data_IF_031500997780
#
_entry.id   IF_031500997780
#
_cell.length_a   1.000
_cell.length_b   1.000
_cell.length_c   1.000
_cell.angle_alpha   90.00
_cell.angle_beta   90.00
_cell.angle_gamma   90.00
#
_symmetry.space_group_name_H-M   'P 1'
#
loop_
_entity.id
_entity.type
_entity.pdbx_description
1 polymer ?
#
# COMPACT_ATOMS: atom_id res chain seq x y z
N UNK A 1 -6.72 13.82 19.82
CA UNK A 1 -6.38 14.75 18.47
C UNK A 1 -5.39 13.69 17.95
N UNK A 2 -5.58 12.54 16.98
CA UNK A 2 -4.73 12.13 16.34
C UNK A 2 -4.39 12.62 15.28
N UNK A 3 -2.57 12.90 15.63
CA UNK A 3 -1.68 13.60 14.86
C UNK A 3 -2.44 13.14 12.91
N UNK A 4 -2.23 13.84 11.68
CA UNK A 4 -2.98 13.43 10.62
C UNK A 4 -1.84 12.81 10.09
N UNK A 5 -1.52 12.09 10.21
CA UNK A 5 0.01 11.21 9.81
C UNK A 5 -0.38 11.65 8.14
N UNK A 6 0.55 12.38 8.19
CA UNK A 6 1.24 13.19 6.60
C UNK A 6 1.85 11.77 5.59
N UNK A 7 1.05 11.44 4.81
CA UNK A 7 1.33 10.17 3.55
C UNK A 7 2.45 11.58 2.87
N UNK A 8 3.74 10.91 2.61
CA UNK A 8 4.54 11.12 2.37
C UNK A 8 6.41 10.86 2.16
N UNK A 9 6.99 11.23 1.85
CA UNK A 9 8.41 10.55 2.33
C UNK A 9 8.75 11.25 4.03
N UNK A 10 8.04 11.91 4.76
CA UNK A 10 8.04 12.57 5.60
C UNK A 10 7.58 11.45 6.64
N UNK A 11 6.89 10.28 5.79
CA UNK A 11 6.38 9.30 7.09
C UNK A 11 7.62 8.45 6.89
N UNK A 12 7.61 8.17 6.58
CA UNK A 12 9.27 6.92 6.06
C UNK A 12 9.94 6.78 7.83
N UNK A 13 10.79 8.11 8.12
CA UNK A 13 11.28 7.57 9.15
C UNK A 13 9.92 6.93 10.49
N UNK A 14 9.40 7.36 10.45
CA UNK A 14 8.14 6.86 11.74
C UNK A 14 7.72 4.92 11.12
N UNK A 15 7.88 4.77 10.00
CA UNK A 15 7.04 3.74 9.42
C UNK A 15 8.57 2.63 9.53
N UNK A 16 9.45 3.27 9.40
CA UNK A 16 10.98 2.33 9.86
C UNK A 16 10.88 1.81 11.27
N UNK A 17 10.87 2.88 12.09
CA UNK A 17 10.56 2.73 13.65
C UNK A 17 9.59 1.87 13.89
N UNK A 18 8.46 1.43 13.40
CA UNK A 18 7.23 0.63 13.42
C UNK A 18 7.83 -0.78 12.81
N UNK A 19 8.59 -0.67 12.04
CA UNK A 19 9.19 -2.23 10.98
C UNK A 19 9.88 -2.73 12.04
N UNK A 20 10.82 -1.83 12.86
CA UNK A 20 11.66 -2.30 13.29
C UNK A 20 11.12 -3.08 14.95
N UNK A 21 10.16 -2.19 15.43
CA UNK A 21 9.68 -2.70 16.87
C UNK A 21 8.44 -3.69 16.09
N UNK A 22 8.25 -4.15 15.33
CA UNK A 22 7.61 -5.48 14.77
C UNK A 22 8.62 -6.78 14.91
N UNK A 23 9.88 -6.11 14.35
CA UNK A 23 10.94 -7.21 14.39
C UNK A 23 11.28 -7.69 15.30
N UNK A 24 11.06 -6.43 16.27
CA UNK A 24 11.94 -6.91 17.73
C UNK A 24 10.34 -7.30 18.01
N UNK A 25 9.58 -7.25 18.66
CA UNK A 25 8.29 -8.13 19.33
C UNK A 25 8.09 -9.67 18.58
N UNK A 26 8.45 -9.90 17.50
CA UNK A 26 8.50 -11.35 16.60
C UNK A 26 10.11 -11.66 16.97
N UNK A 27 11.25 -11.27 16.93
CA UNK A 27 12.23 -11.68 18.12
C UNK A 27 11.62 -12.34 19.65
N UNK A 28 11.55 -11.49 20.14
CA UNK A 28 11.24 -11.42 21.69
C UNK A 28 9.98 -12.83 21.66
N UNK A 29 9.01 -13.27 21.34
CA UNK A 29 7.92 -14.46 20.97
C UNK A 29 8.88 -15.51 20.12
N UNK A 30 9.61 -15.32 19.69
CA UNK A 30 10.44 -16.80 19.90
C UNK A 30 10.25 -16.87 18.73
N UNK A 31 10.33 -16.13 16.90
CA UNK A 31 10.67 -16.31 15.62
C UNK A 31 11.54 -16.49 15.57
N UNK A 32 12.30 -17.52 14.52
CA UNK A 32 13.76 -17.83 14.06
C UNK A 32 14.00 -16.83 13.03
N UNK A 33 13.29 -16.43 11.76
CA UNK A 33 13.30 -15.11 11.21
C UNK A 33 11.95 -14.79 10.72
N UNK A 34 12.16 -13.46 10.45
CA UNK A 34 10.30 -12.51 9.94
C UNK A 34 11.08 -11.74 8.98
N UNK A 35 9.65 -11.57 8.46
CA UNK A 35 9.86 -10.03 7.29
C UNK A 35 8.17 -9.96 7.75
N UNK A 36 8.45 -8.03 7.50
CA UNK A 36 7.33 -7.26 7.78
C UNK A 36 7.20 -6.31 6.88
N UNK A 37 6.43 -5.95 6.21
CA UNK A 37 5.82 -4.44 5.24
C UNK A 37 4.82 -3.89 6.26
N UNK A 38 5.06 -2.68 6.29
CA UNK A 38 3.76 -1.75 6.99
C UNK A 38 3.97 -0.38 5.73
N UNK A 39 2.75 -0.37 5.46
CA UNK A 39 2.48 1.27 3.99
C UNK A 39 1.08 1.79 5.25
N UNK A 40 1.12 2.97 4.33
CA UNK A 40 0.47 3.69 4.59
C UNK A 40 -0.49 4.28 2.93
N UNK A 41 -1.43 4.92 2.97
CA UNK A 41 -1.49 5.24 1.40
C UNK A 41 -3.48 6.07 2.10
N UNK A 42 -3.07 7.32 1.30
CA UNK A 42 -4.10 7.59 1.06
C UNK A 42 -4.77 8.24 -0.57
N UNK A 43 -5.49 8.56 -0.90
CA UNK A 43 -6.39 8.93 -2.24
C UNK A 43 -7.55 9.15 -2.47
N UNK A 44 -7.78 10.03 -3.62
CA UNK A 44 -8.74 10.77 -4.21
C UNK A 44 -9.09 10.01 -5.48
N UNK A 45 -10.46 9.50 -5.64
CA UNK A 45 -10.77 8.92 -7.01
C UNK A 45 -12.38 9.20 -7.13
N UNK A 46 -12.74 9.75 -8.61
CA UNK A 46 -13.64 10.33 -9.37
C UNK A 46 -14.08 9.50 -10.51
N UNK A 47 -15.44 9.23 -10.24
CA UNK A 47 -15.64 8.75 -11.54
C UNK A 47 -17.33 9.62 -12.25
N UNK A 48 -17.14 9.71 -13.30
CA UNK A 48 -17.96 10.83 -14.23
C UNK A 48 -18.83 9.40 -15.06
N UNK A 49 -19.92 9.68 -15.14
CA UNK A 49 -20.65 8.91 -16.23
C UNK A 49 -21.84 9.89 -17.00
N UNK A 50 -21.98 9.87 -18.13
CA UNK A 50 -22.78 10.67 -18.79
C UNK A 50 -23.00 12.24 -18.47
N UNK A 51 -21.79 12.44 -18.21
CA UNK A 51 -21.70 13.48 -17.81
C UNK A 51 -21.89 14.46 -16.68
N UNK A 52 -22.21 12.94 -15.59
CA UNK A 52 -22.63 13.61 -14.46
C UNK A 52 -21.41 12.58 -13.98
N UNK A 53 -21.53 13.30 -12.02
CA UNK A 53 -20.80 12.60 -11.27
C UNK A 53 -21.53 11.40 -10.97
N UNK A 54 -20.63 10.47 -10.37
CA UNK A 54 -20.98 9.03 -10.52
C UNK A 54 -20.42 8.81 -8.88
N UNK A 55 -19.27 9.05 -8.27
CA UNK A 55 -18.54 8.82 -7.31
C UNK A 55 -17.74 9.86 -6.87
N UNK A 56 -17.50 10.04 -5.78
CA UNK A 56 -16.21 10.65 -5.28
C UNK A 56 -15.63 10.24 -3.90
N UNK A 57 -14.35 9.52 -4.18
CA UNK A 57 -14.56 8.86 -3.16
C UNK A 57 -12.73 9.08 -1.97
N UNK A 58 -12.54 9.34 -1.20
CA UNK A 58 -11.51 9.56 -0.66
C UNK A 58 -11.29 8.70 0.37
N UNK A 59 -9.94 7.92 -0.25
CA UNK A 59 -9.81 6.65 0.77
C UNK A 59 -8.16 7.01 1.78
N UNK A 60 -8.34 6.46 3.04
CA UNK A 60 -6.87 6.36 3.91
C UNK A 60 -6.80 5.02 4.27
N UNK A 61 -5.77 4.46 3.69
CA UNK A 61 -4.90 2.95 4.19
C UNK A 61 -4.33 3.12 5.29
N UNK A 62 -3.95 2.42 6.36
CA UNK A 62 -2.79 2.19 6.84
C UNK A 62 -2.61 0.58 7.30
N UNK A 63 -1.68 -0.12 7.51
CA UNK A 63 -1.51 -1.19 8.33
C UNK A 63 -0.30 -1.95 8.23
N UNK A 64 -0.26 -3.41 8.72
CA UNK A 64 1.05 -3.78 8.19
C UNK A 64 0.98 -5.66 8.04
N UNK A 65 1.72 -6.02 7.46
CA UNK A 65 1.62 -7.30 7.49
C UNK A 65 2.79 -8.25 7.59
N UNK A 66 3.19 -9.20 8.41
CA UNK A 66 4.41 -9.98 9.10
C UNK A 66 3.97 -11.42 8.87
N UNK A 67 5.36 -11.99 7.83
CA UNK A 67 5.95 -13.53 7.82
C UNK A 67 6.60 -13.68 8.80
N UNK A 68 6.36 -14.71 9.47
CA UNK A 68 7.19 -15.81 10.87
C UNK A 68 7.84 -16.89 10.25
N UNK A 69 9.04 -16.98 10.35
CA UNK A 69 9.49 -18.51 10.98
C UNK A 69 9.52 -18.86 11.86
N UNK A 70 9.12 -20.53 12.44
CA UNK A 70 9.63 -21.22 13.19
C UNK A 70 10.41 -22.20 12.62
N UNK A 71 11.92 -22.38 12.43
CA UNK A 71 12.55 -23.63 11.64
C UNK A 71 12.14 -23.50 9.81
N UNK A 72 11.64 -24.29 9.41
CA UNK A 72 10.88 -24.47 8.43
C UNK A 72 9.68 -24.30 8.03
N UNK A 73 8.73 -23.69 8.91
CA UNK A 73 7.24 -23.49 9.40
C UNK A 73 7.36 -21.78 9.12
N UNK A 74 5.80 -21.29 8.10
CA UNK A 74 5.50 -20.41 8.30
C UNK A 74 4.44 -20.43 8.56
N UNK A 75 4.14 -18.64 8.85
CA UNK A 75 3.14 -18.38 9.33
C UNK A 75 2.98 -16.33 9.21
N UNK A 76 1.45 -16.01 8.43
CA UNK A 76 1.45 -15.31 8.17
C UNK A 76 -0.07 -14.23 8.81
N UNK A 77 0.39 -12.86 9.27
CA UNK A 77 -0.77 -12.25 9.89
C UNK A 77 -1.04 -11.07 9.53
N UNK A 78 -2.13 -10.17 9.52
CA UNK A 78 -1.80 -8.57 9.29
C UNK A 78 -2.96 -7.94 9.86
N UNK A 79 -2.75 -6.51 10.08
CA UNK A 79 -4.06 -5.68 10.37
C UNK A 79 -3.65 -4.08 9.98
N UNK A 80 -4.83 -3.54 9.97
CA UNK A 80 -4.90 -2.05 9.87
C UNK A 80 -4.89 -1.24 11.18
N UNK A 81 -4.59 -2.31 12.31
CA UNK A 81 -4.21 -1.58 13.95
C UNK A 81 -3.13 -1.57 14.01
N UNK A 82 -2.39 -0.12 14.53
CA UNK A 82 -0.90 0.12 14.28
C UNK A 82 -0.27 0.42 15.82
N UNK A 83 -1.08 -0.02 16.95
CA UNK A 83 -0.85 0.47 18.24
C UNK A 83 0.08 -0.99 19.40
N UNK A 84 1.10 -0.87 19.82
CA UNK A 84 1.81 -2.10 20.53
C UNK A 84 1.04 -3.07 20.84
N UNK A 85 -0.58 -2.91 20.96
CA UNK A 85 -1.18 -4.18 21.38
C UNK A 85 -1.70 -5.12 20.23
N UNK A 86 -1.99 -4.14 19.17
CA UNK A 86 -2.51 -4.93 17.77
C UNK A 86 -1.12 -5.52 17.20
N UNK A 87 0.64 -5.03 17.63
CA UNK A 87 1.47 -5.49 17.00
C UNK A 87 1.84 -6.77 17.83
N UNK A 88 1.60 -6.74 19.04
CA UNK A 88 1.63 -8.07 20.22
C UNK A 88 0.66 -9.00 19.80
N UNK A 89 -0.62 -8.70 19.34
CA UNK A 89 -1.50 -9.86 18.81
C UNK A 89 -1.46 -10.24 17.99
N UNK A 90 -0.94 -9.64 16.61
CA UNK A 90 -0.67 -10.03 15.66
C UNK A 90 0.29 -10.69 15.25
N UNK A 91 1.45 -10.43 15.84
CA UNK A 91 2.80 -11.28 15.98
C UNK A 91 2.46 -12.54 16.48
N UNK A 92 1.86 -12.50 17.75
CA UNK A 92 1.28 -14.33 18.13
C UNK A 92 0.37 -14.77 17.45
N UNK A 93 -0.49 -13.92 16.38
CA UNK A 93 -1.46 -15.02 15.69
C UNK A 93 -0.44 -15.84 14.72
N UNK A 94 0.36 -14.74 13.65
CA UNK A 94 1.20 -15.49 13.12
C UNK A 94 2.34 -16.27 13.50
N UNK A 95 2.69 -16.38 14.67
CA UNK A 95 3.36 -17.38 15.29
C UNK A 95 2.28 -18.56 15.65
N UNK A 96 1.53 -18.35 16.33
CA UNK A 96 0.53 -19.82 16.38
C UNK A 96 0.31 -20.18 15.38
N UNK A 97 0.26 -19.78 14.06
CA UNK A 97 -0.05 -20.32 12.73
C UNK A 97 1.41 -21.14 12.15
N UNK A 98 2.59 -20.13 12.27
CA UNK A 98 3.53 -21.04 11.94
C UNK A 98 3.86 -22.27 13.22
N UNK A 99 3.74 -22.06 14.03
CA UNK A 99 3.86 -23.74 15.11
C UNK A 99 2.99 -24.60 14.48
N UNK A 100 1.64 -24.33 13.85
CA UNK A 100 0.98 -25.45 13.67
C UNK A 100 0.82 -25.75 11.93
N UNK A 101 2.03 -25.50 10.92
CA UNK A 101 1.96 -25.21 9.83
C UNK A 101 3.10 -26.70 9.50
N UNK A 102 2.67 -27.42 8.34
CA UNK A 102 3.74 -28.03 8.02
C UNK A 102 5.00 -27.64 7.76
N UNK A 103 6.05 -28.28 7.82
CA UNK A 103 7.48 -27.83 7.26
C UNK A 103 7.49 -27.85 5.91
N UNK A 104 8.08 -26.69 4.97
CA UNK A 104 8.44 -26.81 3.64
C UNK A 104 10.00 -26.12 3.64
N UNK A 105 10.94 -27.12 3.13
CA UNK A 105 12.06 -26.57 2.95
C UNK A 105 12.49 -25.53 2.01
N UNK A 106 11.93 -25.01 1.29
CA UNK A 106 11.82 -23.96 0.74
C UNK A 106 11.14 -22.48 1.64
N UNK A 107 10.60 -22.85 3.04
CA UNK A 107 10.26 -21.75 3.69
C UNK A 107 11.29 -20.91 4.19
N UNK A 108 11.44 -19.95 4.01
CA UNK A 108 12.95 -18.99 4.78
C UNK A 108 12.79 -17.56 3.96
N UNK A 109 13.89 -16.76 4.82
CA UNK A 109 13.97 -15.45 4.08
C UNK A 109 15.34 -15.60 2.96
N UNK A 110 14.99 -15.08 1.88
CA UNK A 110 16.32 -15.19 1.24
C UNK A 110 17.75 -14.69 1.87
N UNK A 111 19.13 -15.52 1.47
CA UNK A 111 19.62 -15.51 2.27
C UNK A 111 20.45 -13.35 1.72
N UNK A 112 20.92 -13.76 3.07
CA UNK A 112 21.49 -12.52 3.70
C UNK A 112 22.54 -11.92 3.14
N UNK A 113 23.20 -12.50 2.21
CA UNK A 113 24.11 -11.81 1.03
C UNK A 113 23.74 -11.26 0.02
N UNK A 114 22.32 -11.93 -0.37
CA UNK A 114 21.66 -11.10 -1.41
C UNK A 114 20.73 -9.76 -1.08
N UNK A 115 20.70 -9.45 0.35
CA UNK A 115 20.14 -8.00 0.59
C UNK A 115 20.74 -6.67 0.09
N UNK A 116 19.84 -5.76 -0.61
CA UNK A 116 20.27 -4.94 -1.10
C UNK A 116 21.36 -3.72 0.17
N UNK A 117 22.51 -3.46 -0.30
CA UNK A 117 22.97 -2.58 1.00
C UNK A 117 23.19 -1.17 0.40
N UNK A 118 23.01 -0.79 -0.35
CA UNK A 118 22.64 0.62 -1.22
C UNK A 118 21.31 0.66 -1.82
N UNK A 119 20.76 2.10 -1.09
CA UNK A 119 19.27 1.92 -1.74
C UNK A 119 19.25 3.07 -2.17
N UNK A 120 18.75 3.36 -3.94
CA UNK A 120 19.00 4.61 -4.65
C UNK A 120 17.95 4.92 -4.50
N UNK A 121 17.70 6.57 -4.50
CA UNK A 121 16.43 7.39 -4.79
C UNK A 121 15.87 7.09 -6.30
N UNK A 122 14.62 6.97 -5.89
CA UNK A 122 13.69 6.33 -6.86
C UNK A 122 12.97 7.02 -7.57
N UNK A 123 12.95 8.32 -7.34
CA UNK A 123 12.19 9.79 -7.37
C UNK A 123 10.58 9.41 -8.01
N UNK A 124 10.06 8.66 -6.91
CA UNK A 124 8.62 7.72 -7.27
C UNK A 124 7.41 9.22 -6.55
N UNK A 125 7.64 9.91 -5.94
CA UNK A 125 7.10 10.71 -5.34
C UNK A 125 6.83 12.24 -5.98
N UNK A 126 5.56 12.49 -6.72
CA UNK A 126 5.39 13.99 -7.36
C UNK A 126 3.89 13.71 -6.21
N UNK A 127 3.79 15.07 -5.60
CA UNK A 127 2.42 14.84 -5.09
C UNK A 127 1.71 15.96 -5.91
N UNK A 128 0.47 15.83 -6.39
CA UNK A 128 -0.60 16.00 -6.97
C UNK A 128 -2.01 16.46 -6.15
N UNK A 129 -1.65 18.03 -5.44
CA UNK A 129 -2.57 18.68 -4.95
C UNK A 129 -4.20 18.68 -5.68
N UNK A 130 -4.23 18.11 -6.60
CA UNK A 130 -5.60 18.18 -7.02
C UNK A 130 -7.28 18.33 -5.89
N UNK A 131 -7.91 19.06 -6.38
CA UNK A 131 -9.49 18.99 -5.85
C UNK A 131 -10.02 18.06 -6.19
N UNK A 132 -11.14 17.85 -5.55
CA UNK A 132 -12.14 16.97 -6.12
C UNK A 132 -12.87 17.70 -7.24
N UNK A 133 -13.12 18.98 -7.27
CA UNK A 133 -13.69 19.45 -8.15
C UNK A 133 -12.89 19.91 -9.64
N UNK A 134 -11.82 19.94 -9.18
CA UNK A 134 -10.53 19.65 -10.68
C UNK A 134 -10.68 18.70 -11.13
N UNK A 135 -10.45 17.48 -10.15
CA UNK A 135 -10.80 15.96 -10.63
C UNK A 135 -11.67 15.41 -11.82
N UNK A 136 -13.25 16.01 -11.19
CA UNK A 136 -14.69 15.89 -11.83
C UNK A 136 -14.09 16.60 -12.99
N UNK A 137 -13.91 17.80 -12.94
CA UNK A 137 -13.84 19.03 -14.46
C UNK A 137 -13.22 18.13 -15.51
N UNK A 138 -11.30 17.56 -14.96
CA UNK A 138 -10.86 16.73 -15.85
C UNK A 138 -11.45 15.48 -16.55
N UNK A 139 -12.41 14.28 -15.57
CA UNK A 139 -12.81 13.38 -16.10
C UNK A 139 -14.03 13.89 -17.11
N UNK A 140 -14.65 14.90 -16.63
CA UNK A 140 -15.70 14.99 -17.37
C UNK A 140 -15.38 15.93 -19.12
N UNK A 141 -14.08 16.66 -18.97
CA UNK A 141 -13.38 17.01 -20.22
C UNK A 141 -13.11 15.90 -21.49
N UNK A 142 -12.38 14.69 -20.37
CA UNK A 142 -12.19 13.23 -21.04
C UNK A 142 -13.06 12.68 -21.60
N UNK A 143 -14.21 12.48 -21.09
CA UNK A 143 -15.68 12.02 -21.60
C UNK A 143 -16.36 13.09 -22.73
N UNK A 144 -16.18 14.24 -22.48
CA UNK A 144 -16.72 14.68 -23.79
C UNK A 144 -15.56 14.84 -24.89
N UNK A 145 -14.06 15.08 -24.88
CA UNK A 145 -13.73 14.67 -25.93
C UNK A 145 -13.77 13.08 -26.80
N UNK A 146 -14.17 12.11 -26.23
CA UNK A 146 -14.72 10.70 -26.20
C UNK A 146 -16.01 10.81 -27.03
N UNK A 147 -16.73 11.29 -26.58
CA UNK A 147 -18.42 11.69 -27.40
C UNK A 147 -18.18 12.20 -29.01
N UNK A 148 -17.15 13.51 -28.87
CA UNK A 148 -17.12 14.62 -29.82
C UNK A 148 -16.22 14.03 -31.13
N UNK A 149 -15.44 12.59 -30.56
CA UNK A 149 -14.84 11.89 -31.07
C UNK A 149 -15.37 10.93 -32.79
N UNK A 150 -16.28 10.82 -31.91
CA UNK A 150 -17.06 9.84 -32.78
C UNK A 150 -18.69 9.81 -32.73
N UNK A 151 -19.39 9.82 -33.75
CA UNK A 151 -21.20 10.11 -32.97
C UNK A 151 -21.60 8.70 -33.32
N UNK A 152 -20.76 7.71 -33.58
CA UNK A 152 -21.17 6.18 -32.61
C UNK A 152 -20.56 6.09 -31.41
N UNK A 153 -19.84 6.85 -30.81
CA UNK A 153 -19.76 6.74 -28.98
C UNK A 153 -21.45 7.89 -28.92
N UNK A 154 -22.07 6.86 -28.02
CA UNK A 154 -22.65 7.36 -27.31
C UNK A 154 -23.55 6.89 -26.03
N UNK A 155 -22.23 6.16 -25.52
CA UNK A 155 -22.25 5.38 -23.83
C UNK A 155 -20.94 5.26 -23.48
N UNK A 156 -20.34 5.50 -22.31
CA UNK A 156 -19.51 5.29 -22.01
C UNK A 156 -19.64 4.36 -20.14
N UNK A 157 -19.10 3.88 -20.27
CA UNK A 157 -18.84 3.15 -18.71
C UNK A 157 -18.39 3.43 -17.40
N UNK A 158 -17.49 4.66 -18.20
CA UNK A 158 -17.43 5.58 -16.71
C UNK A 158 -16.10 6.35 -17.29
N UNK A 159 -15.80 7.30 -16.77
CA UNK A 159 -14.18 7.91 -17.04
C UNK A 159 -13.81 8.15 -15.37
N UNK A 160 -13.05 7.89 -14.86
CA UNK A 160 -12.15 8.00 -13.67
C UNK A 160 -10.98 8.68 -13.70
N UNK A 161 -10.63 9.24 -13.31
CA UNK A 161 -9.38 10.02 -12.43
C UNK A 161 -9.13 9.76 -10.94
N UNK A 162 -8.19 8.73 -10.80
CA UNK A 162 -7.30 8.49 -9.62
C UNK A 162 -5.87 9.46 -9.09
N UNK A 163 -5.95 9.95 -7.55
CA UNK A 163 -4.48 10.54 -7.44
C UNK A 163 -4.12 9.92 -6.16
N UNK A 164 -3.08 8.87 -5.88
CA UNK A 164 -2.95 8.27 -4.63
C UNK A 164 -1.94 8.80 -4.32
N UNK A 165 -1.30 8.25 -3.28
CA UNK A 165 -0.18 8.86 -2.40
C UNK A 165 0.49 7.32 -1.19
N UNK A 166 1.32 6.95 -1.68
CA UNK A 166 1.93 5.80 -0.63
C UNK A 166 2.85 6.02 0.09
N UNK A 167 3.05 5.46 1.24
CA UNK A 167 4.69 5.38 2.04
C UNK A 167 4.75 3.90 2.60
N UNK A 168 5.43 2.94 1.78
CA UNK A 168 5.91 1.65 2.52
C UNK A 168 7.24 1.12 2.46
N UNK A 169 7.49 0.45 3.77
CA UNK A 169 8.64 0.43 4.38
C UNK A 169 8.46 -1.39 4.39
N UNK A 170 9.80 -1.88 3.81
CA UNK A 170 10.02 -3.63 4.49
C UNK A 170 11.32 -3.37 5.29
N UNK A 171 11.20 -4.51 6.37
CA UNK A 171 12.50 -5.32 6.80
C UNK A 171 12.58 -5.98 7.29
N UNK A 172 13.38 -6.48 7.61
CA UNK A 172 13.33 -8.31 8.01
C UNK A 172 14.60 -8.43 8.71
N UNK A 173 14.44 -10.17 9.27
CA UNK A 173 15.62 -10.16 10.41
C UNK A 173 16.97 -10.43 10.15
N UNK A 174 17.53 -10.47 8.91
CA UNK A 174 18.83 -10.29 8.42
C UNK A 174 19.09 -8.65 8.49
N UNK A 175 18.47 -7.48 9.30
CA UNK A 175 19.37 -6.32 9.26
C UNK A 175 18.76 -5.81 8.45
N UNK A 176 17.98 -5.57 7.62
CA UNK A 176 17.60 -5.12 6.18
C UNK A 176 15.95 -4.09 6.63
N UNK A 177 16.46 -2.51 6.47
CA UNK A 177 15.20 -1.82 6.59
C UNK A 177 15.29 -1.13 5.46
N UNK A 178 14.56 -0.86 4.25
CA UNK A 178 14.26 0.16 3.51
C UNK A 178 12.69 0.40 3.01
N UNK A 179 12.22 1.49 2.63
CA UNK A 179 11.09 1.89 2.11
C UNK A 179 10.96 3.26 1.09
N UNK A 180 10.09 3.61 0.58
CA UNK A 180 10.02 4.54 -0.41
C UNK A 180 8.79 5.32 -0.38
N UNK A 181 8.82 6.69 -0.81
CA UNK A 181 7.18 6.87 -0.73
C UNK A 181 6.84 7.04 -2.38
N UNK A 182 6.05 6.81 -2.94
CA UNK A 182 5.18 7.07 -4.39
C UNK A 182 3.84 7.56 -4.34
N UNK A 183 3.49 8.16 -5.50
CA UNK A 183 2.57 8.65 -6.20
C UNK A 183 2.21 7.92 -7.25
N UNK A 184 0.71 7.81 -6.99
CA UNK A 184 0.14 7.42 -8.80
C UNK A 184 -0.91 8.16 -9.28
N UNK A 185 -0.92 8.65 -10.64
CA UNK A 185 -1.76 9.60 -11.07
C UNK A 185 -2.48 8.64 -12.07
N UNK A 186 -4.32 8.70 -12.53
CA UNK A 186 -4.45 7.92 -13.85
C UNK A 186 -5.82 8.57 -14.15
N UNK A 187 -5.89 8.64 -15.25
CA UNK A 187 -7.18 8.70 -16.21
C UNK A 187 -7.46 8.07 -17.07
N UNK A 188 -8.71 7.31 -17.12
CA UNK A 188 -9.10 6.20 -17.49
C UNK A 188 -10.82 6.41 -18.42
N UNK A 189 -10.87 5.97 -19.44
CA UNK A 189 -11.88 5.91 -19.75
C UNK A 189 -12.77 4.88 -20.59
N UNK A 190 -13.78 4.18 -20.45
CA UNK A 190 -14.21 2.92 -21.06
C UNK A 190 -15.35 3.47 -21.72
N UNK A 191 -15.61 3.14 -23.31
CA UNK A 191 -16.48 2.89 -24.10
C UNK A 191 -17.10 1.99 -24.13
N UNK A 192 -18.39 2.07 -24.59
CA UNK A 192 -19.84 1.14 -25.06
C UNK A 192 -20.06 1.42 -25.60
N UNK A 193 -19.84 0.72 -26.82
CA UNK A 193 -20.42 0.74 -28.47
C UNK A 193 -21.42 -0.69 -28.48
N UNK A 194 -22.24 -0.28 -29.07
CA UNK A 194 -23.38 -1.23 -29.35
C UNK A 194 -23.84 -1.00 -31.01
#
# INVERSE_FOLDING_TARGET
MSEVEVVGPAALPGLQAQVEQILAEARKQGATACEVAVSVEQGLSTTVRQREVETVEFNRDQGFGITLYVGQRKGSASTSATGEAAIRETVAAALAIAKHASEDESAGLADAALMARDLPELDLYHAWDITPEQAIERALLCEAAAFDADPRIRNADGTSLGSHQSCRVYGNSHGFVGGYASTRHSLSLSLIHI
#
